data_IF_963974308249
#
_entry.id   IF_963974308249
#
_cell.length_a   1.000
_cell.length_b   1.000
_cell.length_c   1.000
_cell.angle_alpha   90.00
_cell.angle_beta   90.00
_cell.angle_gamma   90.00
#
_symmetry.space_group_name_H-M   'P 1'
#
loop_
_entity.id
_entity.type
_entity.pdbx_description
1 polymer ?
#
# COMPACT_ATOMS: atom_id res chain seq x y z
N UNK A 1 19.81 2.60 -12.50
CA UNK A 1 18.52 2.04 -12.40
C UNK A 1 17.56 3.67 -11.54
N UNK A 2 16.71 4.40 -12.11
CA UNK A 2 16.74 5.82 -11.78
C UNK A 2 16.03 5.85 -9.98
N UNK A 3 16.33 7.35 -9.74
CA UNK A 3 16.28 7.51 -8.31
C UNK A 3 14.74 8.02 -8.17
N UNK A 4 14.19 8.10 -7.20
CA UNK A 4 12.95 8.18 -6.75
C UNK A 4 12.79 10.10 -7.18
N UNK A 5 12.16 10.58 -8.61
CA UNK A 5 12.12 11.91 -9.04
C UNK A 5 11.49 13.21 -7.78
N UNK A 6 12.11 14.08 -7.60
CA UNK A 6 11.71 14.93 -6.65
C UNK A 6 10.39 15.80 -6.71
N UNK A 7 9.64 15.57 -7.79
CA UNK A 7 8.39 15.35 -7.82
C UNK A 7 7.43 14.02 -8.09
N UNK A 8 8.25 13.57 -7.37
CA UNK A 8 7.08 12.08 -7.74
C UNK A 8 6.09 12.67 -6.13
N UNK A 9 4.76 12.26 -6.46
CA UNK A 9 3.52 12.28 -5.22
C UNK A 9 3.99 11.14 -4.49
N UNK A 10 3.88 10.80 -3.11
CA UNK A 10 3.58 10.15 -2.24
C UNK A 10 2.00 9.36 -1.91
N UNK A 11 1.45 8.35 -1.94
CA UNK A 11 0.21 8.05 -1.77
C UNK A 11 0.25 6.76 -0.61
N UNK A 12 -0.64 6.71 -0.02
CA UNK A 12 -1.10 5.75 1.18
C UNK A 12 -2.11 4.95 0.98
N UNK A 13 -2.67 3.72 1.00
CA UNK A 13 -4.17 3.83 1.28
C UNK A 13 -3.58 2.40 2.30
N UNK A 14 -4.41 2.40 3.14
CA UNK A 14 -5.44 0.88 4.76
C UNK A 14 -5.88 0.51 3.61
N UNK A 15 -5.97 -0.93 3.84
CA UNK A 15 -6.71 -2.11 3.44
C UNK A 15 -6.40 -3.27 4.14
N UNK A 16 -7.30 -4.39 3.93
CA UNK A 16 -7.14 -5.62 4.22
C UNK A 16 -5.65 -6.39 3.43
N UNK A 17 -4.78 -6.82 4.28
CA UNK A 17 -3.56 -7.42 3.42
C UNK A 17 -4.20 -8.47 2.90
N UNK A 18 -3.51 -8.75 1.70
CA UNK A 18 -3.64 -9.32 0.61
C UNK A 18 -2.17 -10.49 0.34
N UNK A 19 -2.07 -10.78 1.26
CA UNK A 19 -0.74 -11.73 1.09
C UNK A 19 -0.74 -13.15 2.57
N UNK A 20 -0.10 -13.16 3.53
CA UNK A 20 -0.38 -14.71 4.47
C UNK A 20 -1.35 -13.93 5.16
N UNK A 21 -2.00 -15.50 5.49
CA UNK A 21 -3.03 -15.57 6.83
C UNK A 21 -2.61 -15.15 7.83
N UNK A 22 -1.69 -14.64 8.33
CA UNK A 22 -1.25 -13.81 9.35
C UNK A 22 -1.45 -12.26 9.61
N UNK A 23 -1.76 -11.38 8.24
CA UNK A 23 -1.46 -10.18 8.24
C UNK A 23 -3.16 -9.87 8.42
N UNK A 24 -3.83 -9.04 9.13
CA UNK A 24 -5.16 -8.63 8.97
C UNK A 24 -5.41 -7.36 8.46
N UNK A 25 -4.03 -6.36 8.43
CA UNK A 25 -3.89 -4.76 7.96
C UNK A 25 -2.55 -4.96 7.37
N UNK A 26 -2.95 -3.56 6.43
CA UNK A 26 -1.69 -3.38 5.40
C UNK A 26 -1.45 -2.01 5.13
N UNK A 27 -0.47 -1.50 5.04
CA UNK A 27 -0.76 -0.12 4.23
C UNK A 27 0.76 -0.44 3.08
N UNK A 28 -0.23 0.24 1.79
CA UNK A 28 0.51 0.16 0.57
C UNK A 28 0.22 1.59 0.32
N UNK A 29 1.84 1.69 -0.24
CA UNK A 29 2.83 2.81 0.24
C UNK A 29 3.35 3.28 -1.63
N UNK A 30 2.40 4.12 -2.33
CA UNK A 30 2.72 4.64 -3.58
C UNK A 30 3.61 5.49 -3.85
N UNK A 31 4.53 5.75 -4.53
CA UNK A 31 5.23 6.73 -5.38
C UNK A 31 5.00 6.61 -6.87
N UNK A 32 4.37 7.74 -7.45
CA UNK A 32 4.23 8.14 -8.53
C UNK A 32 4.86 9.19 -9.08
N UNK A 33 5.62 8.84 -10.19
CA UNK A 33 6.27 10.20 -11.01
C UNK A 33 5.21 10.81 -12.25
N UNK A 34 4.60 11.88 -12.23
CA UNK A 34 3.49 12.27 -13.08
C UNK A 34 3.68 12.13 -14.37
N UNK A 35 5.14 12.13 -14.86
CA UNK A 35 5.38 12.61 -16.61
C UNK A 35 5.53 10.96 -17.12
N UNK A 36 6.11 10.49 -16.25
CA UNK A 36 6.37 8.97 -17.22
C UNK A 36 5.68 7.78 -16.48
N UNK A 37 4.92 7.92 -15.51
CA UNK A 37 4.15 6.59 -15.28
C UNK A 37 4.39 5.80 -14.80
N UNK A 38 5.60 5.73 -13.91
CA UNK A 38 6.88 5.13 -13.45
C UNK A 38 5.83 5.12 -11.95
N UNK A 39 5.56 3.82 -11.54
CA UNK A 39 4.77 3.54 -9.68
C UNK A 39 5.64 2.61 -9.46
N UNK A 40 6.08 3.28 -8.07
CA UNK A 40 6.87 2.22 -6.88
C UNK A 40 6.35 1.91 -5.87
N UNK A 41 6.01 0.24 -5.64
CA UNK A 41 5.30 0.03 -4.20
C UNK A 41 5.99 -0.54 -3.07
N UNK A 42 5.29 0.43 -1.92
CA UNK A 42 6.05 -0.99 -0.77
C UNK A 42 4.89 -1.06 0.28
N UNK A 43 5.03 -2.10 0.65
CA UNK A 43 4.06 -2.20 2.06
C UNK A 43 4.19 -2.74 2.96
N UNK A 44 3.32 -2.12 3.90
CA UNK A 44 4.08 -2.51 5.66
C UNK A 44 2.77 -3.40 6.08
N UNK A 45 2.90 -4.12 6.75
CA UNK A 45 1.56 -4.98 7.28
C UNK A 45 2.20 -5.74 9.05
N UNK A 46 1.12 -5.40 9.26
CA UNK A 46 1.76 -6.07 10.67
C UNK A 46 1.61 -7.52 11.14
N UNK A 47 2.49 -8.52 10.89
CA UNK A 47 2.32 -9.81 11.73
C UNK A 47 2.85 -10.28 12.63
N UNK A 48 1.57 -11.54 12.89
CA UNK A 48 2.37 -12.21 14.21
C UNK A 48 3.55 -12.91 14.07
N UNK A 49 4.54 -12.58 15.65
CA UNK A 49 5.57 -12.88 15.53
C UNK A 49 6.06 -14.23 16.13
N UNK A 50 6.68 -14.95 16.47
CA UNK A 50 6.63 -15.75 17.89
C UNK A 50 7.06 -14.75 19.34
N UNK A 51 7.69 -13.84 18.97
CA UNK A 51 8.06 -13.20 19.91
C UNK A 51 7.22 -12.15 20.38
N UNK A 52 5.96 -11.75 19.79
CA UNK A 52 4.94 -10.72 19.36
C UNK A 52 4.87 -10.22 18.08
N UNK A 53 4.62 -9.46 17.44
CA UNK A 53 3.87 -8.74 16.40
C UNK A 53 4.82 -7.98 15.81
N UNK A 54 5.46 -8.23 14.77
CA UNK A 54 6.27 -7.45 14.07
C UNK A 54 5.84 -6.45 12.88
N UNK A 55 6.41 -5.43 12.55
CA UNK A 55 6.26 -4.35 11.43
C UNK A 55 7.13 -5.38 10.06
N UNK A 56 6.59 -5.78 10.11
CA UNK A 56 7.30 -6.08 7.72
C UNK A 56 6.89 -4.70 7.19
N UNK A 57 7.91 -4.78 5.94
CA UNK A 57 8.07 -3.94 5.03
C UNK A 57 8.48 -4.77 4.04
N UNK A 58 7.77 -4.77 2.94
CA UNK A 58 8.25 -6.07 1.62
C UNK A 58 8.00 -4.08 0.54
N UNK A 59 9.29 -4.45 -0.50
CA UNK A 59 9.14 -4.18 -1.83
C UNK A 59 9.82 -4.92 -2.83
N UNK A 60 9.35 -4.91 -3.75
CA UNK A 60 9.87 -5.59 -5.17
C UNK A 60 11.72 -5.18 -5.26
N UNK A 61 12.12 -5.76 -5.40
CA UNK A 61 14.01 -5.69 -5.62
C UNK A 61 14.15 -4.53 -6.74
N UNK A 62 13.33 -4.33 -7.54
CA UNK A 62 13.10 -3.32 -8.60
C UNK A 62 12.65 -1.57 -8.05
N UNK A 63 12.15 -1.94 -6.98
CA UNK A 63 11.96 -0.56 -5.56
C UNK A 63 12.64 -0.11 -5.06
N UNK A 64 13.40 -1.34 -4.50
CA UNK A 64 14.42 -1.04 -3.75
C UNK A 64 15.73 0.45 -3.26
N UNK A 65 15.63 0.40 -4.94
CA UNK A 65 16.69 1.31 -5.26
C UNK A 65 15.96 2.60 -5.64
N UNK A 66 14.84 2.72 -5.36
CA UNK A 66 13.92 4.10 -5.79
C UNK A 66 13.80 4.52 -4.17
N UNK A 67 13.50 3.51 -3.34
CA UNK A 67 12.83 3.71 -1.99
C UNK A 67 14.15 4.04 -0.87
N UNK A 68 15.13 3.76 -1.06
CA UNK A 68 16.68 3.44 -0.51
C UNK A 68 17.16 4.92 -0.98
N UNK A 69 16.43 5.82 -1.43
CA UNK A 69 17.02 7.34 -1.63
C UNK A 69 15.80 8.25 -0.85
N UNK A 70 14.32 7.69 -0.35
CA UNK A 70 14.28 8.34 0.53
C UNK A 70 13.90 7.60 2.11
N UNK A 71 15.79 7.84 2.53
CA UNK A 71 16.12 7.56 3.59
C UNK A 71 15.24 7.96 4.83
N UNK A 72 14.53 8.89 4.62
CA UNK A 72 13.40 9.76 6.32
C UNK A 72 12.33 8.37 6.82
N UNK A 73 11.68 8.27 5.79
CA UNK A 73 10.86 6.75 6.52
C UNK A 73 11.10 6.14 6.82
N UNK A 74 12.39 5.38 6.77
CA UNK A 74 13.35 4.51 7.35
C UNK A 74 13.74 4.70 8.33
N UNK A 75 14.39 5.68 8.43
CA UNK A 75 15.09 6.18 9.76
C UNK A 75 13.82 7.23 10.69
N UNK A 76 13.09 7.34 10.41
CA UNK A 76 12.03 8.02 11.39
C UNK A 76 11.50 6.29 11.88
N UNK A 77 11.05 5.42 11.14
CA UNK A 77 10.51 3.97 11.65
C UNK A 77 11.61 3.69 12.35
N UNK A 78 13.42 3.84 12.07
CA UNK A 78 14.33 3.00 12.79
C UNK A 78 14.41 3.58 14.45
N UNK A 79 13.52 4.85 14.73
CA UNK A 79 13.61 5.68 15.75
C UNK A 79 12.86 4.98 16.93
N UNK A 80 11.87 3.97 16.45
CA UNK A 80 10.53 4.15 17.17
C UNK A 80 11.16 2.46 17.67
N UNK A 81 10.72 2.37 18.75
CA UNK A 81 11.28 0.72 19.33
C UNK A 81 10.32 -0.26 19.19
N UNK A 82 8.95 -0.40 19.06
CA UNK A 82 7.93 -0.82 18.15
C UNK A 82 6.68 -0.07 17.22
N UNK A 83 7.53 0.16 16.08
CA UNK A 83 6.70 0.96 15.34
C UNK A 83 5.51 0.17 14.92
N UNK A 84 3.89 0.67 14.65
CA UNK A 84 2.77 0.48 14.16
C UNK A 84 2.26 1.10 12.96
N UNK A 85 1.20 0.42 12.12
CA UNK A 85 0.85 1.12 10.88
C UNK A 85 0.55 2.46 10.76
N UNK A 86 0.14 2.72 12.38
CA UNK A 86 -0.47 4.18 12.48
C UNK A 86 0.44 4.54 12.59
N UNK A 87 2.28 4.52 12.88
CA UNK A 87 3.43 5.06 13.12
C UNK A 87 3.45 5.41 11.63
N UNK A 88 3.83 4.35 10.72
CA UNK A 88 3.89 4.38 9.16
C UNK A 88 3.06 5.81 8.63
N UNK A 89 1.68 5.72 8.91
CA UNK A 89 0.56 6.65 8.17
C UNK A 89 1.51 7.86 8.44
N UNK A 90 1.32 8.39 9.93
CA UNK A 90 1.70 9.43 10.34
C UNK A 90 2.83 10.18 9.84
N UNK A 91 3.83 9.16 9.96
CA UNK A 91 5.28 9.49 9.02
C UNK A 91 5.18 9.92 7.62
N UNK A 92 4.48 9.22 7.32
CA UNK A 92 3.99 9.62 5.63
C UNK A 92 2.97 10.63 5.41
N UNK A 93 2.35 10.91 6.10
CA UNK A 93 1.89 12.14 6.58
C UNK A 93 2.70 13.58 6.59
N UNK A 94 3.76 13.26 7.61
CA UNK A 94 4.83 14.16 7.94
C UNK A 94 5.52 14.48 6.62
N UNK A 95 5.67 13.37 5.47
CA UNK A 95 6.74 13.49 4.55
C UNK A 95 5.29 14.09 3.60
N UNK A 96 4.32 14.69 3.48
CA UNK A 96 3.33 15.14 2.93
C UNK A 96 2.82 14.07 1.68
N UNK A 97 2.45 12.40 2.12
CA UNK A 97 2.01 11.44 1.59
C UNK A 97 0.18 11.69 1.49
N UNK A 98 -0.37 11.53 0.78
CA UNK A 98 -1.95 12.16 0.58
C UNK A 98 -2.40 10.38 1.07
N UNK A 99 -3.23 10.67 1.86
CA UNK A 99 -4.36 9.53 2.37
C UNK A 99 -5.46 9.49 1.25
N UNK A 100 -5.27 8.09 0.50
CA UNK A 100 -5.97 7.79 -0.38
C UNK A 100 -7.11 6.52 0.10
N UNK A 101 -7.25 6.13 1.29
CA UNK A 101 -8.23 5.06 1.83
C UNK A 101 -9.34 4.82 1.39
N UNK A 102 -10.18 6.37 1.66
CA UNK A 102 -11.32 6.66 1.79
C UNK A 102 -11.82 6.27 -0.27
N UNK A 103 -10.97 6.83 -0.40
CA UNK A 103 -10.99 6.89 -2.35
C UNK A 103 -10.91 5.13 -2.95
N UNK A 104 -9.88 4.62 -2.10
CA UNK A 104 -9.59 3.34 -2.81
C UNK A 104 -10.69 2.79 -2.37
N UNK A 105 -11.30 2.41 -1.08
CA UNK A 105 -12.53 1.63 -0.49
C UNK A 105 -13.83 1.65 -1.66
N UNK A 106 -13.97 3.51 -2.04
CA UNK A 106 -15.56 3.46 -2.66
C UNK A 106 -15.15 3.07 -4.21
N UNK A 107 -13.53 3.03 -4.82
CA UNK A 107 -13.48 2.49 -6.14
C UNK A 107 -13.77 0.88 -6.16
N UNK A 108 -13.37 0.24 -4.91
CA UNK A 108 -13.46 -1.29 -4.47
C UNK A 108 -14.76 -1.77 -4.65
N UNK A 109 -15.49 -1.18 -3.82
CA UNK A 109 -16.83 -1.28 -3.96
C UNK A 109 -17.45 -1.00 -4.92
N UNK A 110 -17.68 -0.01 -5.80
CA UNK A 110 -17.89 0.04 -7.37
C UNK A 110 -17.45 -1.08 -8.45
N UNK A 111 -16.32 -1.65 -7.79
CA UNK A 111 -15.71 -2.49 -8.83
C UNK A 111 -16.78 -3.82 -8.67
N UNK A 112 -16.14 -4.32 -7.02
CA UNK A 112 -17.13 -5.84 -7.32
C UNK A 112 -18.51 -5.69 -7.00
N UNK A 113 -19.59 -4.24 -6.89
CA UNK A 113 -20.86 -4.75 -7.34
C UNK A 113 -21.15 -4.28 -8.90
N UNK A 114 -19.91 -3.76 -9.89
CA UNK A 114 -20.15 -4.01 -11.71
C UNK A 114 -20.25 -5.71 -11.59
N UNK A 115 -18.77 -6.02 -11.03
CA UNK A 115 -18.17 -7.14 -10.95
C UNK A 115 -19.85 -8.50 -11.09
N UNK A 116 -20.53 -7.96 -9.73
CA UNK A 116 -21.09 -9.24 -9.16
C UNK A 116 -22.68 -8.72 -10.49
N UNK A 117 -23.09 -7.44 -10.95
CA UNK A 117 -23.84 -7.17 -12.08
C UNK A 117 -23.78 -8.20 -12.84
N UNK A 118 -22.81 -8.28 -13.77
CA UNK A 118 -21.99 -8.83 -15.06
C UNK A 118 -22.05 -10.30 -14.51
N UNK A 119 -21.58 -11.28 -13.50
CA UNK A 119 -21.86 -12.25 -13.37
C UNK A 119 -23.55 -12.64 -13.23
N UNK A 120 -24.66 -11.83 -12.63
CA UNK A 120 -25.56 -11.94 -12.67
C UNK A 120 -25.84 -12.29 -14.14
N UNK A 121 -26.05 -11.72 -15.01
CA UNK A 121 -26.21 -11.53 -16.21
C UNK A 121 -26.02 -12.44 -17.38
N UNK A 122 -24.39 -13.25 -16.95
CA UNK A 122 -23.93 -13.59 -17.52
C UNK A 122 -24.90 -15.40 -16.73
N UNK A 123 -24.87 -15.57 -16.03
CA UNK A 123 -25.68 -16.58 -15.07
C UNK A 123 -27.10 -16.99 -15.75
N UNK A 124 -27.78 -15.32 -15.88
CA UNK A 124 -29.36 -15.41 -16.81
C UNK A 124 -29.08 -16.39 -18.15
N UNK A 125 -27.74 -16.06 -18.70
CA UNK A 125 -28.13 -16.60 -19.99
C UNK A 125 -27.90 -17.85 -20.63
N UNK A 126 -27.55 -18.63 -19.48
CA UNK A 126 -27.28 -19.97 -19.79
C UNK A 126 -27.93 -21.01 -19.16
N UNK A 127 -29.20 -20.36 -18.88
CA UNK A 127 -30.37 -21.20 -18.27
C UNK A 127 -31.75 -20.75 -19.64
N UNK A 128 -31.59 -20.43 -20.82
CA UNK A 128 -32.48 -20.59 -21.90
C UNK A 128 -31.99 -21.42 -22.83
#
# INVERSE_FOLDING_TARGET
MPALPADATLLYHRGPSHGEPSETEALLIRAHHPTDGTLWNVRCATIAGMAGPYLKIEMANSHFVAWAQLPELFSALAGIESATLDDVARILDELGATDETVKHDRWREEFYRTVDQEREAFDFSFDD
#
